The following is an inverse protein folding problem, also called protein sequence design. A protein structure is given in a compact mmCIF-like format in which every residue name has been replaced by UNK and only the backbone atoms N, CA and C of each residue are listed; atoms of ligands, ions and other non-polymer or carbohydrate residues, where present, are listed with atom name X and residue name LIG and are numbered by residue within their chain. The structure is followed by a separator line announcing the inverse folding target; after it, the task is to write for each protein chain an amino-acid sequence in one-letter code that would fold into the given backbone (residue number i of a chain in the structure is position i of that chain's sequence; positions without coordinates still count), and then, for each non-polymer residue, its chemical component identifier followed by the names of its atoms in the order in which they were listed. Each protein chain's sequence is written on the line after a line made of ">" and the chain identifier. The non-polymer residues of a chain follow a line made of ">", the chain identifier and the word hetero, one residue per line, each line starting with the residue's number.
data_IF_298195671748
#
_entry.id   IF_298195671748
#
_cell.length_a   1.000
_cell.length_b   1.000
_cell.length_c   1.000
_cell.angle_alpha   90.00
_cell.angle_beta   90.00
_cell.angle_gamma   90.00
#
_symmetry.space_group_name_H-M   'P 1'
#
loop_
_entity.id
_entity.type
_entity.pdbx_description
1 polymer ?
#
# COMPACT_ATOMS: atom_id res chain seq x y z
N UNK A 1 -6.18 -13.91 14.84
CA UNK A 1 -5.21 -12.46 13.93
C UNK A 1 -4.86 -11.32 14.98
N UNK A 2 -3.90 -10.85 15.00
CA UNK A 2 -3.04 -9.69 15.68
C UNK A 2 -4.11 -8.07 15.24
N UNK A 3 -4.73 -7.62 16.40
CA UNK A 3 -6.06 -6.77 16.32
C UNK A 3 -5.36 -5.81 15.15
N UNK A 4 -4.00 -5.06 15.33
CA UNK A 4 -3.41 -4.43 14.77
C UNK A 4 -3.37 -4.40 13.45
N UNK A 5 -2.93 -5.76 12.93
CA UNK A 5 -2.53 -6.30 11.39
C UNK A 5 -3.78 -5.83 11.21
N UNK A 6 -5.58 -6.28 11.36
CA UNK A 6 -6.63 -6.33 11.50
C UNK A 6 -7.09 -4.79 11.04
N UNK A 7 -6.27 -4.07 11.85
CA UNK A 7 -6.60 -2.05 11.41
C UNK A 7 -6.10 -1.91 10.73
N UNK A 8 -4.40 -2.51 10.31
CA UNK A 8 -3.82 -2.25 9.07
C UNK A 8 -4.88 -2.46 7.70
N UNK A 9 -5.20 -3.69 7.64
CA UNK A 9 -5.85 -3.65 6.89
C UNK A 9 -7.18 -3.36 6.31
N UNK A 10 -7.99 -2.87 7.56
CA UNK A 10 -9.30 -2.52 7.16
C UNK A 10 -8.85 -0.88 6.39
N UNK A 11 -7.76 -0.36 6.89
CA UNK A 11 -7.61 1.04 6.33
C UNK A 11 -6.85 1.00 5.16
N UNK A 12 -6.30 -0.02 4.52
CA UNK A 12 -5.97 -0.76 3.17
C UNK A 12 -7.10 -0.39 2.68
N UNK A 13 -8.49 -1.49 3.14
CA UNK A 13 -9.53 -1.80 2.24
C UNK A 13 -10.58 -0.34 2.18
N UNK A 14 -10.09 0.43 2.97
CA UNK A 14 -10.61 1.90 2.80
C UNK A 14 -10.17 3.10 1.38
N UNK A 15 -8.88 2.91 1.89
CA UNK A 15 -8.17 3.00 0.36
C UNK A 15 -8.59 2.57 -1.20
N UNK A 16 -8.78 1.23 -1.03
CA UNK A 16 -8.97 0.82 -2.52
C UNK A 16 -10.03 1.12 -2.57
N UNK A 17 -11.03 0.96 -2.17
CA UNK A 17 -12.59 1.78 -2.17
C UNK A 17 -12.79 2.96 -2.86
N UNK A 18 -12.24 3.94 -2.00
CA UNK A 18 -11.75 5.24 -2.50
C UNK A 18 -11.49 4.96 -3.63
N UNK A 19 -9.93 4.66 -4.16
CA UNK A 19 -9.44 4.05 -5.56
C UNK A 19 -10.50 3.65 -6.49
N UNK A 20 -11.07 2.75 -6.31
CA UNK A 20 -12.02 2.06 -7.21
C UNK A 20 -13.15 3.21 -7.63
N UNK A 21 -13.79 4.21 -6.39
CA UNK A 21 -14.61 4.89 -6.71
C UNK A 21 -14.30 5.92 -7.70
N UNK A 22 -12.96 6.59 -7.72
CA UNK A 22 -12.76 7.58 -8.29
C UNK A 22 -12.56 7.10 -9.90
N UNK A 23 -12.01 5.98 -9.84
CA UNK A 23 -11.59 5.17 -11.47
C UNK A 23 -12.88 5.26 -11.76
N UNK A 24 -14.09 4.49 -11.49
CA UNK A 24 -14.98 4.24 -12.04
C UNK A 24 -16.01 5.40 -12.26
N UNK A 25 -15.52 6.74 -11.49
CA UNK A 25 -16.58 7.65 -11.61
C UNK A 25 -16.91 8.16 -13.00
N UNK A 26 -17.89 8.43 -14.01
CA UNK A 26 -18.46 8.84 -15.14
C UNK A 26 -18.39 9.88 -15.62
N UNK A 27 -18.52 11.13 -14.28
CA UNK A 27 -18.59 12.63 -14.49
C UNK A 27 -17.16 12.99 -13.82
N UNK A 28 -16.79 13.64 -14.11
CA UNK A 28 -15.10 14.09 -13.61
C UNK A 28 -14.61 13.51 -12.61
N UNK A 29 -13.93 12.34 -13.32
CA UNK A 29 -13.09 11.82 -12.71
C UNK A 29 -11.97 12.24 -11.74
N UNK A 30 -11.13 11.88 -10.56
CA UNK A 30 -10.18 12.49 -9.95
C UNK A 30 -9.13 11.37 -10.46
N UNK A 31 -8.44 10.88 -11.08
CA UNK A 31 -7.42 9.94 -11.54
C UNK A 31 -6.13 10.30 -10.54
N UNK A 32 -5.79 11.09 -10.08
CA UNK A 32 -4.89 11.60 -8.84
C UNK A 32 -4.94 11.03 -7.60
N UNK A 33 -6.78 11.85 -7.38
CA UNK A 33 -6.85 11.05 -6.30
C UNK A 33 -6.95 9.24 -6.02
N UNK A 34 -7.09 8.39 -7.35
CA UNK A 34 -7.06 7.67 -7.69
C UNK A 34 -6.03 6.66 -7.21
N UNK A 35 -4.83 6.87 -7.74
CA UNK A 35 -3.16 7.13 -7.83
C UNK A 35 -2.78 6.99 -6.27
N UNK A 36 -3.42 8.29 -5.71
CA UNK A 36 -3.13 8.50 -4.77
C UNK A 36 -3.46 7.32 -2.92
N UNK A 37 -4.75 7.16 -3.46
CA UNK A 37 -5.18 6.12 -2.74
C UNK A 37 -5.13 4.68 -2.63
N UNK A 38 -4.73 4.05 -4.29
CA UNK A 38 -3.74 3.20 -4.79
C UNK A 38 -2.41 2.93 -3.92
N UNK A 39 -1.85 4.20 -3.88
CA UNK A 39 -0.09 4.25 -3.09
C UNK A 39 -0.52 3.78 -1.50
N UNK A 40 -1.23 4.34 -0.83
CA UNK A 40 -1.46 4.37 0.64
C UNK A 40 -2.16 3.01 0.80
N UNK A 41 -3.41 2.36 -0.05
CA UNK A 41 -3.77 0.67 -0.01
C UNK A 41 -2.37 0.10 -0.10
N UNK A 42 -1.50 0.26 -0.68
CA UNK A 42 -0.40 -0.89 -1.27
C UNK A 42 0.68 -0.12 0.49
N UNK A 43 0.84 0.83 0.13
CA UNK A 43 2.04 1.22 1.75
C UNK A 43 1.07 0.23 2.98
N UNK A 44 -0.34 0.40 3.36
CA UNK A 44 -0.75 0.11 4.18
C UNK A 44 -0.64 -1.68 4.52
N UNK A 45 -1.38 -2.39 3.24
CA UNK A 45 -0.80 -3.86 3.16
C UNK A 45 0.75 -4.16 3.84
N UNK A 46 1.29 -3.66 3.14
CA UNK A 46 3.17 -3.62 3.47
C UNK A 46 3.42 -3.57 4.79
N UNK A 47 2.60 -2.58 5.47
CA UNK A 47 2.77 -2.70 6.99
C UNK A 47 2.01 -3.66 7.81
N UNK A 48 0.70 -3.99 6.90
CA UNK A 48 0.22 -4.75 7.99
C UNK A 48 0.79 -6.22 8.33
N UNK A 49 1.34 -6.53 6.77
CA UNK A 49 2.49 -7.51 6.99
C UNK A 49 3.77 -7.36 7.70
N UNK A 50 4.33 -6.62 7.72
CA UNK A 50 5.56 -6.23 8.78
C UNK A 50 4.98 -6.39 10.18
N UNK A 51 3.81 -5.42 10.25
CA UNK A 51 2.72 -6.13 11.94
C UNK A 51 2.92 -7.39 12.28
N UNK A 52 2.26 -7.79 10.97
CA UNK A 52 2.19 -9.61 11.50
C UNK A 52 3.07 -10.49 11.54
N UNK A 53 4.44 -10.31 11.47
CA UNK A 53 6.13 -10.68 11.36
C UNK A 53 6.43 -10.03 12.94
N UNK A 54 5.89 -9.20 13.43
CA UNK A 54 6.26 -8.30 14.69
C UNK A 54 7.47 -7.47 14.52
N UNK A 55 7.51 -7.30 13.22
CA UNK A 55 8.59 -5.97 12.72
C UNK A 55 7.63 -4.64 12.88
N UNK A 56 8.19 -3.89 13.44
CA UNK A 56 7.55 -2.54 13.51
C UNK A 56 8.22 -1.38 12.25
N UNK A 57 6.83 -1.15 11.38
CA UNK A 57 6.97 -0.71 10.37
C UNK A 57 7.74 0.60 10.25
N UNK A 58 8.51 1.06 9.70
CA UNK A 58 9.28 2.11 9.64
C UNK A 58 8.13 3.28 9.19
N UNK A 59 8.19 4.34 10.36
CA UNK A 59 8.00 5.58 9.39
C UNK A 59 8.08 6.30 8.46
N UNK A 60 8.25 5.99 7.07
CA UNK A 60 8.71 5.84 5.93
C UNK A 60 7.33 6.43 4.83
N UNK A 61 7.02 7.12 4.39
CA UNK A 61 6.42 6.69 2.62
C UNK A 61 7.33 6.44 1.91
N UNK A 62 7.97 5.41 1.98
CA UNK A 62 8.49 4.99 0.50
C UNK A 62 8.17 3.22 0.47
N UNK A 63 7.25 3.00 -0.77
CA UNK A 63 6.62 1.52 -0.99
C UNK A 63 7.76 0.79 -1.40
N UNK A 64 8.97 1.23 -2.00
CA UNK A 64 10.30 0.94 -2.36
C UNK A 64 11.37 -0.05 -0.85
N UNK A 65 11.35 1.00 0.09
CA UNK A 65 11.77 0.42 1.49
C UNK A 65 10.98 -0.55 1.80
N UNK A 66 9.71 -0.08 2.54
CA UNK A 66 9.30 -1.15 2.87
C UNK A 66 8.20 -2.50 2.28
N UNK A 67 8.98 -2.27 0.76
CA UNK A 67 9.02 -4.02 0.01
C UNK A 67 10.43 -4.50 0.89
N UNK A 68 11.57 -3.70 0.64
CA UNK A 68 12.82 -4.75 1.34
C UNK A 68 12.32 -5.38 2.16
N UNK A 69 12.22 -4.39 3.33
CA UNK A 69 11.59 -5.01 4.49
C UNK A 69 10.94 -5.91 4.37
N UNK A 70 9.65 -6.58 3.63
CA UNK A 70 8.80 -7.60 3.78
C UNK A 70 9.91 -8.74 2.68
N UNK A 71 10.26 -8.30 1.64
CA UNK A 71 11.41 -8.81 1.60
C UNK A 71 12.16 -10.54 2.24
N UNK A 72 12.80 -9.60 3.32
CA UNK A 72 13.83 -10.36 4.74
C UNK A 72 13.00 -11.32 4.93
N UNK A 73 11.96 -11.54 4.90
CA UNK A 73 10.34 -12.39 5.65
C UNK A 73 10.20 -12.98 4.58
N UNK A 74 9.78 -12.58 3.10
CA UNK A 74 9.14 -13.44 2.64
C UNK A 74 9.37 -13.12 1.00
N UNK A 75 10.28 -14.09 0.45
CA UNK A 75 10.44 -13.39 -0.92
C UNK A 75 9.97 -13.42 -2.37
N UNK A 76 8.55 -13.97 -2.33
CA UNK A 76 7.37 -14.02 -2.76
C UNK A 76 7.25 -12.81 -3.37
N UNK A 77 7.75 -11.38 -2.16
CA UNK A 77 7.26 -10.17 -2.66
C UNK A 77 8.28 -9.70 -3.49
N UNK A 78 9.18 -10.40 -4.06
CA UNK A 78 9.84 -9.81 -5.31
C UNK A 78 9.49 -10.39 -6.69
N UNK A 79 7.96 -10.83 -6.62
CA UNK A 79 7.00 -10.55 -7.85
C UNK A 79 6.42 -9.39 -8.20
N UNK A 80 6.03 -8.69 -7.25
CA UNK A 80 5.19 -7.30 -6.75
C UNK A 80 6.41 -6.06 -6.70
N UNK A 81 7.98 -6.52 -6.76
CA UNK A 81 9.04 -4.93 -6.58
C UNK A 81 8.60 -4.27 -7.80
N UNK A 82 8.71 -4.96 -9.19
CA UNK A 82 8.70 -3.98 -10.82
C UNK A 82 7.15 -3.05 -10.79
N UNK A 83 6.45 -3.00 -10.02
CA UNK A 83 5.21 -2.38 -9.28
C UNK A 83 5.74 -0.78 -8.74
N UNK A 84 6.74 -1.22 -7.32
CA UNK A 84 7.02 -0.09 -6.57
C UNK A 84 8.02 0.60 -7.62
N UNK A 85 8.65 0.35 -8.97
CA UNK A 85 8.95 1.94 -9.33
C UNK A 85 8.47 2.80 -10.46
N UNK A 86 6.99 2.46 -9.90
CA UNK A 86 6.26 3.26 -10.70
C UNK A 86 5.48 4.56 -9.94
N UNK A 87 5.47 3.89 -8.68
CA UNK A 87 4.29 4.89 -7.54
C UNK A 87 5.35 5.58 -6.86
N UNK A 88 6.77 5.61 -6.51
CA UNK A 88 7.30 6.51 -5.73
C UNK A 88 8.23 8.00 -6.70
N UNK A 89 7.83 7.82 -7.93
CA UNK A 89 8.21 8.93 -9.14
C UNK A 89 7.16 10.24 -9.01
N UNK A 90 6.23 9.37 -8.72
CA UNK A 90 4.74 10.51 -8.95
C UNK A 90 4.59 11.66 -7.26
N UNK A 91 4.74 12.37 -7.08
CA UNK A 91 4.91 13.32 -6.61
C UNK A 91 3.21 13.85 -6.77
N UNK A 92 2.30 13.40 -5.95
CA UNK A 92 1.11 14.04 -6.15
C UNK A 92 1.07 15.01 -4.97
#
# INVERSE_FOLDING_TARGET
>A
MNALVVEWMQKAAGDLTVAERELRARKAPVYDASCYHAQQCAEKYLKAFLVSVKHTPPRIHNLVGLLNDCLSYDTTFATIRHLTSFVSTSNF
#
